data_IF_354965619217
#
_entry.id   IF_354965619217
#
_cell.length_a   1.000
_cell.length_b   1.000
_cell.length_c   1.000
_cell.angle_alpha   90.00
_cell.angle_beta   90.00
_cell.angle_gamma   90.00
#
_symmetry.space_group_name_H-M   'P 1'
#
loop_
_entity.id
_entity.type
_entity.pdbx_description
1 polymer ?
#
# COMPACT_ATOMS: atom_id res chain seq x y z
N UNK A 1 67.24 -10.99 29.10
CA UNK A 1 65.97 -10.90 28.27
C UNK A 1 65.23 -10.88 28.68
N UNK A 2 64.43 -9.84 28.53
CA UNK A 2 63.08 -9.76 29.34
C UNK A 2 62.04 -10.16 28.58
N UNK A 3 60.85 -11.15 28.28
CA UNK A 3 59.51 -10.79 27.39
C UNK A 3 58.70 -10.66 28.58
N UNK A 4 58.35 -8.87 27.57
CA UNK A 4 57.01 -8.22 28.41
C UNK A 4 56.38 -8.93 27.93
N UNK A 5 55.02 -9.83 28.04
CA UNK A 5 53.88 -10.28 27.62
C UNK A 5 52.93 -8.99 27.55
N UNK A 6 52.11 -8.46 26.55
CA UNK A 6 50.94 -7.34 26.56
C UNK A 6 49.92 -7.86 26.60
N UNK A 7 48.79 -8.36 27.18
CA UNK A 7 47.86 -9.18 26.63
C UNK A 7 46.48 -7.38 26.31
N UNK A 8 45.98 -8.14 25.15
CA UNK A 8 45.48 -7.09 24.54
C UNK A 8 44.01 -7.87 24.67
N UNK A 9 43.17 -7.24 25.64
CA UNK A 9 42.06 -7.25 25.94
C UNK A 9 40.95 -7.02 24.36
N UNK A 10 40.59 -7.80 23.22
CA UNK A 10 40.11 -7.60 22.27
C UNK A 10 38.31 -7.63 22.33
N UNK A 11 37.71 -6.76 23.58
CA UNK A 11 35.92 -6.73 23.58
C UNK A 11 35.36 -6.52 22.56
N UNK A 12 35.24 -7.61 21.82
CA UNK A 12 34.19 -7.88 20.90
C UNK A 12 32.47 -7.45 21.15
N UNK A 13 31.98 -6.36 20.95
CA UNK A 13 30.70 -6.17 21.18
C UNK A 13 29.85 -6.26 20.14
N UNK A 14 29.25 -7.71 20.50
CA UNK A 14 28.09 -8.31 19.67
C UNK A 14 27.15 -7.04 19.58
N UNK A 15 26.90 -6.50 18.13
CA UNK A 15 25.77 -5.73 17.89
C UNK A 15 24.18 -6.69 17.63
N UNK A 16 23.61 -7.09 18.47
CA UNK A 16 22.31 -7.44 18.20
C UNK A 16 21.67 -6.58 17.33
N UNK A 17 21.75 -7.13 15.71
CA UNK A 17 20.52 -6.27 15.05
C UNK A 17 19.10 -7.21 15.29
N UNK A 18 18.29 -6.15 15.83
CA UNK A 18 17.20 -6.32 16.36
C UNK A 18 16.17 -6.28 14.97
N UNK A 19 16.21 -7.76 14.76
CA UNK A 19 15.25 -8.08 12.83
C UNK A 19 13.89 -7.58 13.38
N UNK A 20 13.37 -6.63 13.00
CA UNK A 20 12.22 -5.90 12.99
C UNK A 20 10.99 -6.74 12.06
N UNK A 21 10.81 -8.04 12.47
CA UNK A 21 9.65 -8.74 11.72
C UNK A 21 8.55 -7.56 11.09
N UNK A 22 9.11 -7.03 10.12
CA UNK A 22 8.30 -6.42 9.40
C UNK A 22 7.34 -7.17 8.90
N UNK A 23 6.35 -7.30 9.71
CA UNK A 23 4.92 -8.35 8.90
C UNK A 23 4.58 -7.91 7.56
N UNK A 24 4.47 -9.04 6.66
CA UNK A 24 3.86 -8.96 4.87
C UNK A 24 2.63 -7.77 5.49
N UNK A 25 3.34 -6.11 4.36
CA UNK A 25 1.93 -5.05 4.76
C UNK A 25 1.20 -5.73 3.86
N UNK A 26 -0.07 -5.30 4.88
CA UNK A 26 -1.22 -6.38 4.55
C UNK A 26 -1.92 -5.04 2.91
N UNK A 27 -2.23 -5.95 2.32
CA UNK A 27 -3.03 -5.29 0.99
C UNK A 27 -4.03 -4.51 1.64
N UNK A 28 -4.23 -2.93 1.16
CA UNK A 28 -5.10 -2.20 1.67
C UNK A 28 -6.06 -2.03 0.74
N UNK A 29 -7.41 -1.98 1.49
CA UNK A 29 -8.94 -1.72 0.84
C UNK A 29 -9.11 -0.21 0.56
N UNK A 30 -9.14 0.00 -1.01
CA UNK A 30 -9.38 1.07 -1.54
C UNK A 30 -10.62 1.32 -1.56
N UNK A 31 -11.79 2.22 -1.66
CA UNK A 31 -12.84 2.63 -1.84
C UNK A 31 -12.98 3.89 -2.80
N UNK A 32 -13.68 3.32 -4.06
CA UNK A 32 -14.33 4.37 -4.83
C UNK A 32 -15.67 5.21 -5.00
N UNK A 33 -16.38 6.05 -3.78
CA UNK A 33 -17.50 6.66 -3.67
C UNK A 33 -17.97 7.15 -4.47
N UNK A 34 -18.81 7.17 -6.00
CA UNK A 34 -19.31 8.08 -6.94
C UNK A 34 -18.05 8.83 -7.33
N UNK A 35 -16.97 8.17 -8.15
CA UNK A 35 -16.33 8.87 -8.52
C UNK A 35 -16.81 9.16 -9.98
N UNK A 36 -17.28 10.51 -10.29
CA UNK A 36 -17.85 10.86 -11.59
C UNK A 36 -16.21 11.07 -12.45
N UNK A 37 -17.02 11.00 -13.63
CA UNK A 37 -16.64 10.56 -15.46
C UNK A 37 -16.91 12.07 -16.16
N UNK A 38 -16.00 12.41 -16.83
CA UNK A 38 -16.17 13.98 -17.69
C UNK A 38 -17.49 13.86 -18.68
N UNK A 39 -18.29 12.67 -18.85
CA UNK A 39 -19.34 12.55 -20.05
C UNK A 39 -20.80 11.94 -19.02
N UNK A 40 -20.91 12.15 -17.57
CA UNK A 40 -21.72 12.27 -16.84
C UNK A 40 -21.84 10.56 -16.28
N UNK A 41 -20.58 9.67 -16.46
CA UNK A 41 -20.55 8.86 -15.57
C UNK A 41 -20.02 8.59 -14.00
N UNK A 42 -20.48 7.52 -13.75
CA UNK A 42 -19.83 7.36 -12.28
C UNK A 42 -19.42 6.00 -11.99
N UNK A 43 -18.52 5.80 -11.53
CA UNK A 43 -17.98 4.33 -10.76
C UNK A 43 -17.96 5.00 -9.23
N UNK A 44 -18.38 3.37 -8.72
CA UNK A 44 -17.88 2.66 -7.47
C UNK A 44 -17.44 1.71 -7.31
N UNK A 45 -16.85 1.52 -6.20
CA UNK A 45 -16.57 -0.08 -5.24
C UNK A 45 -15.36 -0.26 -4.65
N UNK A 46 -14.44 -1.03 -4.68
CA UNK A 46 -13.59 -1.04 -4.05
C UNK A 46 -12.47 -2.17 -4.45
N UNK A 47 -11.21 -2.23 -4.27
CA UNK A 47 -10.08 -3.29 -4.55
C UNK A 47 -9.02 -2.56 -3.77
N UNK A 48 -8.04 -4.02 -3.26
CA UNK A 48 -7.05 -4.23 -2.43
C UNK A 48 -5.93 -3.66 -3.06
N UNK A 49 -5.04 -3.21 -2.96
CA UNK A 49 -3.49 -2.39 -3.31
C UNK A 49 -2.36 -3.20 -2.30
N UNK A 50 -1.58 -4.08 -2.89
CA UNK A 50 -0.65 -3.94 -2.01
C UNK A 50 1.02 -3.27 -2.33
N UNK A 51 1.85 -2.04 -1.80
CA UNK A 51 2.68 -1.31 -2.12
C UNK A 51 3.77 -1.60 -1.81
N UNK A 52 4.24 -2.92 -1.41
CA UNK A 52 5.05 -4.05 -1.28
C UNK A 52 5.81 -4.63 -2.69
N UNK A 53 4.23 -5.45 -3.02
CA UNK A 53 4.09 -6.24 -4.56
C UNK A 53 3.82 -4.94 -5.73
N UNK A 54 3.53 -4.34 -5.53
CA UNK A 54 2.79 -2.98 -6.84
C UNK A 54 1.77 -4.02 -7.44
N UNK A 55 1.41 -4.37 -6.45
CA UNK A 55 -0.37 -5.45 -7.10
C UNK A 55 -1.97 -4.89 -6.68
N UNK A 56 -2.91 -5.02 -7.40
CA UNK A 56 -4.23 -4.96 -7.44
C UNK A 56 -4.45 -6.75 -7.22
N UNK A 57 -5.47 -6.73 -6.14
CA UNK A 57 -6.39 -7.67 -5.99
C UNK A 57 -8.06 -7.44 -5.54
N UNK A 58 -8.42 -8.35 -5.23
CA UNK A 58 -10.19 -7.97 -4.66
C UNK A 58 -10.82 -6.66 -5.59
N UNK A 59 -10.76 -6.72 -6.56
CA UNK A 59 -11.24 -5.81 -7.47
C UNK A 59 -12.81 -5.84 -7.71
N UNK A 60 -13.78 -5.10 -7.01
CA UNK A 60 -15.21 -5.13 -7.50
C UNK A 60 -15.92 -3.26 -7.82
N UNK A 61 -15.52 -3.17 -8.77
CA UNK A 61 -15.57 -1.82 -9.36
C UNK A 61 -16.84 -1.94 -10.51
N UNK A 62 -18.17 -1.06 -10.21
CA UNK A 62 -19.35 -0.81 -10.75
C UNK A 62 -19.42 0.49 -11.54
N UNK A 63 -19.34 0.20 -12.98
CA UNK A 63 -19.14 1.69 -13.56
C UNK A 63 -20.70 1.72 -14.81
N UNK A 64 -20.62 2.96 -14.70
CA UNK A 64 -22.23 3.74 -15.01
C UNK A 64 -22.03 4.80 -16.01
N UNK A 65 -22.47 4.95 -17.61
CA UNK A 65 -22.01 5.59 -18.07
C UNK A 65 -23.11 5.66 -19.44
N UNK A 66 -23.89 7.19 -19.43
CA UNK A 66 -24.80 7.02 -20.19
C UNK A 66 -26.14 6.08 -19.91
N UNK A 67 -25.98 4.74 -20.62
CA UNK A 67 -26.67 3.55 -20.39
C UNK A 67 -26.15 2.44 -20.35
N UNK A 68 -25.03 2.55 -20.28
CA UNK A 68 -23.97 1.47 -20.17
C UNK A 68 -24.22 1.06 -18.78
N UNK A 69 -24.08 0.04 -18.12
CA UNK A 69 -23.66 -0.39 -17.18
C UNK A 69 -22.25 -1.76 -17.12
N UNK A 70 -21.14 -1.24 -16.37
CA UNK A 70 -19.87 -2.20 -16.53
C UNK A 70 -19.90 -2.48 -15.00
N UNK A 71 -19.13 -3.74 -15.00
CA UNK A 71 -18.94 -4.67 -13.88
C UNK A 71 -17.41 -5.13 -13.78
N UNK A 72 -16.32 -4.29 -13.35
CA UNK A 72 -15.18 -4.76 -13.54
C UNK A 72 -14.27 -5.91 -12.35
N UNK A 73 -13.66 -7.02 -12.20
CA UNK A 73 -13.08 -7.94 -11.48
C UNK A 73 -11.27 -7.77 -11.90
N UNK A 74 -11.11 -8.76 -11.09
CA UNK A 74 -9.27 -8.85 -10.92
C UNK A 74 -8.78 -9.25 -12.41
N UNK A 75 -9.19 -9.68 -12.94
CA UNK A 75 -9.63 -10.55 -14.21
C UNK A 75 -9.29 -9.34 -15.11
N UNK A 76 -9.79 -8.24 -15.26
CA UNK A 76 -10.54 -7.37 -16.48
C UNK A 76 -8.55 -6.73 -15.86
N UNK A 77 -8.29 -6.40 -15.35
CA UNK A 77 -6.64 -5.75 -15.54
C UNK A 77 -6.07 -6.11 -16.32
N UNK A 78 -5.41 -5.04 -17.37
CA UNK A 78 -4.84 -4.89 -18.58
C UNK A 78 -3.21 -5.28 -18.14
N UNK A 79 -2.91 -6.20 -18.48
CA UNK A 79 -1.78 -6.52 -18.40
C UNK A 79 -0.24 -5.47 -18.46
N UNK A 80 0.46 -4.99 -17.88
CA UNK A 80 1.70 -4.64 -17.24
C UNK A 80 1.14 -2.95 -17.57
N UNK A 81 -0.21 -2.50 -17.70
CA UNK A 81 -0.26 -1.17 -17.28
C UNK A 81 -0.54 -0.60 -16.36
N UNK A 82 -0.88 -1.90 -15.00
CA UNK A 82 -1.04 -1.08 -13.44
C UNK A 82 0.22 -1.12 -12.63
N UNK A 83 0.36 -0.17 -11.62
CA UNK A 83 1.34 0.41 -11.12
C UNK A 83 0.60 1.11 -9.74
N UNK A 84 1.16 1.66 -8.72
CA UNK A 84 0.96 2.45 -7.71
C UNK A 84 0.39 3.53 -7.86
N UNK A 85 0.52 4.11 -9.52
CA UNK A 85 -0.21 5.45 -9.74
C UNK A 85 -1.39 5.19 -11.11
N UNK A 86 -1.59 3.99 -10.99
CA UNK A 86 -2.61 3.72 -12.42
C UNK A 86 -3.20 2.40 -12.30
N UNK A 87 -4.44 2.48 -12.37
CA UNK A 87 -5.36 1.19 -12.46
C UNK A 87 -5.68 1.22 -13.46
N UNK A 88 -5.82 0.22 -14.62
CA UNK A 88 -6.83 -0.02 -15.94
C UNK A 88 -6.94 -1.42 -16.37
N UNK A 89 -8.73 -0.86 -16.20
CA UNK A 89 -9.70 -1.97 -16.46
C UNK A 89 -10.38 -2.52 -17.32
N UNK A 90 -10.65 -3.90 -18.45
CA UNK A 90 -10.74 -3.59 -19.68
C UNK A 90 -11.77 -4.71 -19.66
N UNK A 91 -12.96 -4.52 -20.26
CA UNK A 91 -13.75 -5.52 -20.21
C UNK A 91 -14.53 -5.62 -21.82
N UNK A 92 -14.24 -6.95 -22.20
CA UNK A 92 -14.79 -7.53 -24.04
C UNK A 92 -16.15 -7.15 -23.86
N UNK A 93 -17.54 -6.26 -24.00
CA UNK A 93 -18.34 -6.09 -23.94
C UNK A 93 -19.12 -6.48 -24.96
N UNK A 94 -18.82 -6.94 -26.15
CA UNK A 94 -19.49 -7.64 -27.37
C UNK A 94 -19.10 -8.60 -28.05
N UNK A 95 -19.76 -9.59 -27.88
CA UNK A 95 -19.49 -11.30 -27.93
C UNK A 95 -18.14 -11.67 -29.06
N UNK A 96 -17.57 -12.84 -29.05
CA UNK A 96 -16.33 -13.40 -28.99
C UNK A 96 -16.54 -13.06 -30.31
N UNK A 97 -15.21 -12.25 -31.12
CA UNK A 97 -15.26 -11.88 -32.17
C UNK A 97 -15.27 -10.66 -32.71
N UNK A 98 -15.65 -9.59 -31.96
CA UNK A 98 -15.45 -7.54 -32.19
C UNK A 98 -15.04 -6.94 -31.48
N UNK A 99 -14.11 -7.18 -30.77
CA UNK A 99 -12.68 -6.65 -30.26
C UNK A 99 -13.32 -5.35 -29.99
N UNK A 100 -14.22 -5.12 -29.22
CA UNK A 100 -14.77 -3.91 -28.33
C UNK A 100 -14.71 -3.86 -27.00
N UNK A 101 -13.82 -3.47 -26.53
CA UNK A 101 -13.25 -3.07 -25.44
C UNK A 101 -14.17 -2.13 -24.72
N UNK A 102 -14.58 -1.98 -23.55
CA UNK A 102 -14.62 -1.12 -22.64
C UNK A 102 -13.79 -1.15 -21.17
N UNK A 103 -13.60 0.24 -20.74
CA UNK A 103 -12.93 0.05 -20.13
C UNK A 103 -12.66 1.39 -19.03
N UNK A 104 -12.46 1.65 -17.96
CA UNK A 104 -12.12 2.68 -17.04
C UNK A 104 -10.61 2.75 -16.47
N UNK A 105 -9.73 4.32 -16.60
CA UNK A 105 -8.69 4.18 -16.19
C UNK A 105 -8.33 4.87 -14.47
N UNK A 106 -8.08 4.58 -13.66
CA UNK A 106 -8.16 5.35 -12.30
C UNK A 106 -6.96 6.07 -12.72
N UNK A 107 -5.87 6.97 -13.08
CA UNK A 107 -4.90 8.08 -12.94
C UNK A 107 -4.57 8.62 -10.90
N UNK A 108 -3.54 8.08 -10.57
CA UNK A 108 -3.73 8.56 -8.98
C UNK A 108 -2.89 9.96 -9.00
N UNK A 109 -3.02 11.13 -8.41
CA UNK A 109 -2.61 12.36 -8.13
C UNK A 109 -1.00 11.77 -7.92
N UNK A 110 -0.73 10.96 -6.71
CA UNK A 110 0.43 10.16 -5.60
C UNK A 110 -0.23 8.92 -5.82
N UNK A 111 0.81 8.13 -5.52
CA UNK A 111 1.20 6.86 -5.57
C UNK A 111 0.37 6.58 -4.32
N UNK A 112 -0.40 4.99 -4.82
CA UNK A 112 -0.96 4.49 -3.81
C UNK A 112 0.07 3.74 -2.65
N UNK A 113 -0.37 4.06 -1.34
CA UNK A 113 0.82 3.40 -0.16
C UNK A 113 -0.19 2.22 0.78
N UNK A 114 0.51 1.71 1.28
CA UNK A 114 -0.07 0.91 2.49
C UNK A 114 -0.72 1.81 3.88
N UNK A 115 -0.21 3.06 3.62
CA UNK A 115 -0.77 3.77 4.74
C UNK A 115 -2.54 3.80 4.82
N UNK A 116 -2.86 3.63 5.87
CA UNK A 116 -4.57 3.72 6.42
C UNK A 116 -4.91 4.84 6.37
N UNK A 117 -6.53 4.88 6.06
CA UNK A 117 -6.60 6.54 6.36
C UNK A 117 -6.41 7.44 5.46
N UNK A 118 -5.69 7.50 4.26
CA UNK A 118 -5.47 8.32 3.31
C UNK A 118 -6.33 8.65 2.31
N UNK A 119 -6.83 9.61 1.73
CA UNK A 119 -7.06 9.66 0.47
C UNK A 119 -6.57 10.52 -0.67
N UNK A 120 -6.17 9.68 -1.53
CA UNK A 120 -5.24 10.18 -3.19
C UNK A 120 -6.63 10.65 -3.80
N UNK A 121 -6.35 12.11 -4.23
CA UNK A 121 -7.19 12.13 -5.64
C UNK A 121 -6.72 11.77 -6.89
N UNK A 122 -7.92 11.24 -7.83
CA UNK A 122 -7.85 11.33 -8.80
C UNK A 122 -7.08 12.14 -9.73
N UNK A 123 -6.04 11.94 -10.45
CA UNK A 123 -5.52 12.57 -11.89
C UNK A 123 -6.48 12.79 -12.91
N UNK A 124 -7.19 14.00 -13.60
CA UNK A 124 -7.70 14.63 -14.49
C UNK A 124 -6.77 14.55 -15.71
N UNK A 125 -6.05 13.40 -16.14
CA UNK A 125 -5.26 14.00 -17.21
C UNK A 125 -6.15 14.01 -18.18
N UNK A 126 -6.32 15.66 -18.09
CA UNK A 126 -6.55 16.01 -19.61
C UNK A 126 -8.27 16.03 -20.38
N UNK A 127 -9.20 15.33 -19.66
CA UNK A 127 -10.85 15.75 -20.08
C UNK A 127 -10.59 14.49 -21.50
N UNK A 128 -9.95 13.60 -22.03
CA UNK A 128 -9.96 13.23 -23.44
C UNK A 128 -10.53 11.38 -22.83
N UNK A 129 -11.66 11.33 -22.70
CA UNK A 129 -11.80 9.87 -23.33
C UNK A 129 -11.43 9.52 -24.73
N UNK A 130 -9.69 8.96 -24.34
CA UNK A 130 -9.45 8.90 -25.91
C UNK A 130 -9.64 7.08 -25.93
N UNK A 131 -10.15 7.08 -27.49
CA UNK A 131 -10.43 5.72 -27.65
C UNK A 131 -9.52 5.13 -27.70
N UNK A 132 -9.01 4.49 -26.94
CA UNK A 132 -7.73 3.56 -26.89
C UNK A 132 -8.49 2.13 -27.97
N UNK A 133 -7.51 1.87 -29.22
CA UNK A 133 -7.37 0.82 -30.23
C UNK A 133 -6.61 0.30 -29.26
N UNK A 134 -7.13 -0.79 -28.49
CA UNK A 134 -5.57 -1.92 -27.47
C UNK A 134 -5.75 -2.87 -29.27
N UNK A 135 -4.35 -2.68 -29.85
CA UNK A 135 -3.65 -3.65 -30.74
C UNK A 135 -3.01 -4.68 -30.32
N UNK A 136 -4.15 -5.98 -30.10
CA UNK A 136 -3.99 -7.08 -30.54
C UNK A 136 -3.31 -7.43 -31.96
N UNK A 137 -2.27 -8.15 -32.23
CA UNK A 137 -1.61 -8.10 -33.77
C UNK A 137 -2.05 -8.15 -34.25
N UNK A 138 -3.44 -8.52 -34.26
CA UNK A 138 -4.40 -8.67 -35.47
C UNK A 138 -5.83 -8.02 -35.01
N UNK A 139 -6.12 -7.48 -34.26
CA UNK A 139 -7.54 -6.91 -34.47
C UNK A 139 -7.98 -5.15 -33.73
N UNK A 140 -8.55 -4.35 -34.68
CA UNK A 140 -8.76 -2.94 -34.88
C UNK A 140 -10.03 -2.60 -34.20
N UNK A 141 -9.63 -2.93 -32.76
CA UNK A 141 -10.91 -2.38 -31.87
C UNK A 141 -10.91 -1.08 -31.56
N UNK A 142 -12.33 -0.59 -31.34
CA UNK A 142 -12.89 0.42 -30.97
C UNK A 142 -13.46 0.69 -29.54
N UNK A 143 -12.30 1.21 -28.61
CA UNK A 143 -13.23 0.86 -27.25
C UNK A 143 -13.16 2.68 -26.62
N UNK A 144 -14.12 2.81 -25.55
CA UNK A 144 -14.12 4.00 -24.73
C UNK A 144 -13.26 3.55 -23.27
N UNK A 145 -12.82 4.53 -22.72
CA UNK A 145 -11.99 5.08 -21.95
C UNK A 145 -12.65 6.11 -21.20
N UNK A 146 -12.65 6.00 -19.79
CA UNK A 146 -13.43 6.88 -18.75
C UNK A 146 -12.10 7.52 -17.82
N UNK A 147 -12.19 8.53 -17.58
CA UNK A 147 -11.27 9.40 -17.20
C UNK A 147 -12.01 10.06 -15.70
N UNK A 148 -11.51 10.13 -14.82
CA UNK A 148 -12.15 10.94 -13.68
C UNK A 148 -12.50 12.02 -13.73
N UNK A 149 -13.38 12.83 -13.30
CA UNK A 149 -13.43 13.86 -13.01
C UNK A 149 -12.91 14.93 -12.12
N UNK A 150 -12.82 16.28 -12.44
CA UNK A 150 -11.82 17.23 -11.22
C UNK A 150 -12.54 17.16 -9.64
N UNK A 151 -11.42 16.94 -8.93
CA UNK A 151 -12.22 16.76 -7.48
C UNK A 151 -12.66 15.12 -6.66
N UNK A 152 -12.28 14.07 -8.41
CA UNK A 152 -12.75 12.86 -7.34
C UNK A 152 -11.67 12.41 -6.75
N UNK A 153 -11.81 11.69 -5.79
CA UNK A 153 -11.07 10.94 -4.68
C UNK A 153 -10.82 9.31 -4.69
N UNK A 154 -10.36 8.70 -4.32
CA UNK A 154 -10.54 7.28 -3.41
C UNK A 154 -10.09 7.34 -2.12
N UNK A 155 -10.40 6.60 -1.39
CA UNK A 155 -10.08 6.19 0.33
C UNK A 155 -9.78 5.25 0.36
N UNK A 156 -8.43 4.61 1.58
CA UNK A 156 -8.15 3.96 1.90
C UNK A 156 -8.84 3.44 3.07
N UNK A 157 -9.52 2.31 3.84
CA UNK A 157 -10.40 1.69 4.60
C UNK A 157 -8.97 2.03 6.01
N UNK A 158 -9.38 2.34 7.06
CA UNK A 158 -8.71 2.27 8.36
C UNK A 158 -8.61 1.39 8.41
N UNK A 159 -7.79 0.66 8.89
CA UNK A 159 -7.29 -0.47 9.91
C UNK A 159 -8.48 -0.85 11.02
N UNK A 160 -8.87 -1.34 11.42
CA UNK A 160 -9.64 -1.13 12.74
C UNK A 160 -8.25 -2.17 14.00
N UNK A 161 -7.69 -1.30 14.28
CA UNK A 161 -6.96 -2.14 15.41
C UNK A 161 -8.14 -2.73 16.45
N UNK A 162 -8.87 -3.92 16.30
CA UNK A 162 -9.45 -4.31 17.59
C UNK A 162 -8.85 -4.41 18.88
N UNK A 163 -9.46 -3.35 19.55
CA UNK A 163 -8.53 -2.73 21.19
C UNK A 163 -7.99 -2.37 21.15
N UNK A 164 -7.52 -0.66 20.75
CA UNK A 164 -6.89 0.20 21.30
C UNK A 164 -5.32 -0.01 21.92
N UNK A 165 -5.01 -0.64 21.32
CA UNK A 165 -3.03 -1.39 21.51
C UNK A 165 -2.56 0.08 20.05
N UNK A 166 -2.33 1.16 20.99
CA UNK A 166 -1.90 2.21 20.14
C UNK A 166 -0.25 1.63 20.70
N UNK A 167 0.80 0.89 19.16
CA UNK A 167 1.55 0.17 19.32
C UNK A 167 2.37 1.17 19.80
N UNK A 168 3.18 1.09 21.30
CA UNK A 168 3.49 1.59 22.04
C UNK A 168 5.34 1.92 20.97
N UNK A 169 4.77 2.95 20.59
CA UNK A 169 6.09 3.80 19.39
C UNK A 169 7.15 3.77 20.05
N UNK A 170 8.08 2.79 20.25
CA UNK A 170 9.44 2.85 20.92
C UNK A 170 9.99 3.31 21.81
N UNK A 171 9.40 4.37 22.62
CA UNK A 171 9.15 4.46 23.90
C UNK A 171 9.01 3.52 25.21
N UNK A 172 8.46 2.84 24.91
CA UNK A 172 8.23 1.55 25.59
C UNK A 172 9.71 0.62 26.19
N UNK A 173 9.96 0.65 25.07
CA UNK A 173 11.21 -0.45 25.33
C UNK A 173 12.61 0.59 25.62
N UNK A 174 13.09 2.16 25.43
CA UNK A 174 13.80 2.54 25.94
C UNK A 174 13.02 2.89 27.51
N UNK A 175 12.31 2.94 28.01
CA UNK A 175 12.05 2.73 29.21
C UNK A 175 12.47 1.41 30.26
N UNK A 176 11.58 0.78 29.54
CA UNK A 176 12.45 -0.83 30.03
C UNK A 176 14.28 -0.90 29.89
N UNK A 177 15.21 -0.41 28.88
CA UNK A 177 16.22 -0.13 28.94
C UNK A 177 16.74 0.32 30.53
N UNK A 178 16.21 2.04 30.20
CA UNK A 178 16.45 2.33 31.35
C UNK A 178 16.47 1.81 33.22
N UNK A 179 14.89 1.03 33.11
CA UNK A 179 14.76 -0.06 34.04
C UNK A 179 15.77 -0.65 34.88
N UNK A 180 16.77 -1.48 33.78
CA UNK A 180 17.64 -2.46 33.93
C UNK A 180 19.00 -1.87 34.49
N UNK A 181 19.28 -0.73 33.97
CA UNK A 181 19.91 0.15 34.52
C UNK A 181 19.84 0.17 35.72
N UNK A 182 18.46 1.15 35.77
CA UNK A 182 19.06 1.29 37.77
C UNK A 182 18.87 0.09 38.45
N UNK A 183 17.64 -0.85 38.33
CA UNK A 183 18.33 -2.18 39.33
C UNK A 183 19.88 -2.68 39.06
N UNK A 184 20.21 -3.06 38.22
CA UNK A 184 21.80 -3.10 38.19
C UNK A 184 22.81 -1.78 39.49
N UNK A 185 22.71 -0.54 39.44
CA UNK A 185 23.23 0.20 40.14
C UNK A 185 22.36 0.20 41.74
N UNK A 186 21.16 0.02 42.00
CA UNK A 186 20.87 -0.39 43.27
C UNK A 186 21.90 -1.98 43.87
N UNK A 187 21.07 -3.18 42.67
CA UNK A 187 21.94 -4.29 43.39
C UNK A 187 23.25 -3.82 44.11
N UNK A 188 24.30 -3.27 43.26
CA UNK A 188 25.42 -2.84 43.26
C UNK A 188 25.57 -2.00 44.77
N UNK A 189 25.00 -1.19 45.38
CA UNK A 189 24.72 -0.61 46.44
C UNK A 189 24.76 -1.31 47.34
N UNK A 190 23.90 -2.34 47.55
CA UNK A 190 23.89 -3.28 48.46
C UNK A 190 24.85 -3.80 49.09
N UNK A 191 25.78 -4.37 48.05
CA UNK A 191 26.70 -5.10 48.16
C UNK A 191 27.59 -4.66 48.54
N UNK A 192 27.80 -3.23 48.44
CA UNK A 192 28.85 -2.43 49.57
C UNK A 192 28.84 -1.64 51.20
N UNK A 193 27.34 -1.78 50.95
CA UNK A 193 27.10 -1.78 52.80
C UNK A 193 26.91 -2.62 53.76
N UNK A 194 27.25 -3.73 53.56
CA UNK A 194 27.25 -5.22 54.03
C UNK A 194 28.67 -5.87 54.12
N UNK A 195 29.24 -5.69 54.34
CA UNK A 195 31.14 -6.23 54.88
C UNK A 195 30.61 -7.03 55.57
N UNK A 196 31.17 -8.60 55.39
CA UNK A 196 30.80 -9.37 56.04
C UNK A 196 32.23 -9.39 56.93
N UNK A 197 32.38 -9.48 58.05
CA UNK A 197 32.93 -9.76 59.66
C UNK A 197 32.96 -10.90 59.90
#
# INVERSE_FOLDING_TARGET
>A
MNKHLVSFLVSAAAAGSILTNISPAQALVWNLDNVTYGFGGSASGQFDYDAATDTYSNIAINATVGTFNLSFNSSDIVPGTASSTTLFLEQDTLSPGNNRYQGIRLTFQDPLTDTPGITVNLDTDTGQSVFYTSSGPNNTGTGNRLDAANGSSISSVPFDIPGGATIPTVGSLFALGLMRQMKKKMAARNIASNPIN
#
